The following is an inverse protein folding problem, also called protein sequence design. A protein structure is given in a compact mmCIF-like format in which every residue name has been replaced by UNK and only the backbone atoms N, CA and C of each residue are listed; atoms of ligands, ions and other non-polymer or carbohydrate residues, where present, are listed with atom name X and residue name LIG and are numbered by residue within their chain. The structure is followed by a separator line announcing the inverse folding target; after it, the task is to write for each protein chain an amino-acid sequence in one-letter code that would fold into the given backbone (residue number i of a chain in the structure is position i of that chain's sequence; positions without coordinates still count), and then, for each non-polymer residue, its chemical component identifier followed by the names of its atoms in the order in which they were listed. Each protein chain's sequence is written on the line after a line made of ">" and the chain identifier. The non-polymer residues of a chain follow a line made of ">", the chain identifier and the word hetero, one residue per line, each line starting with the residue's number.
data_IF_004935200477
#
_entry.id   IF_004935200477
#
_cell.length_a   1.000
_cell.length_b   1.000
_cell.length_c   1.000
_cell.angle_alpha   90.00
_cell.angle_beta   90.00
_cell.angle_gamma   90.00
#
_symmetry.space_group_name_H-M   'P 1'
#
loop_
_entity.id
_entity.type
_entity.pdbx_description
1 polymer ?
#
# COMPACT_ATOMS: atom_id res chain seq x y z
N UNK A 1 -9.73 3.48 -20.95
CA UNK A 1 -8.13 3.92 -21.61
C UNK A 1 -6.78 3.06 -21.09
N UNK A 2 -7.49 3.80 -19.41
CA UNK A 2 -6.36 3.58 -18.85
C UNK A 2 -5.96 1.74 -18.07
N UNK A 3 -7.19 1.38 -18.20
CA UNK A 3 -7.15 -0.06 -17.60
C UNK A 3 -6.34 -0.88 -18.63
N UNK A 4 -6.05 -0.61 -20.01
CA UNK A 4 -5.37 -1.30 -20.60
C UNK A 4 -3.72 -1.08 -20.59
N UNK A 5 -3.24 -0.14 -19.51
CA UNK A 5 -1.50 -0.69 -18.95
C UNK A 5 -1.28 -1.99 -18.47
N UNK A 6 -0.93 -2.78 -19.45
CA UNK A 6 -0.26 -3.74 -19.16
C UNK A 6 1.19 -4.10 -18.40
N UNK A 7 1.57 -3.07 -18.89
CA UNK A 7 3.44 -2.92 -17.79
C UNK A 7 3.17 -1.51 -17.45
N UNK A 8 4.38 -1.62 -16.10
CA UNK A 8 4.86 -0.53 -15.40
C UNK A 8 5.85 0.68 -16.59
N UNK A 9 4.82 1.62 -16.95
CA UNK A 9 5.75 2.50 -17.96
C UNK A 9 7.12 3.08 -17.49
N UNK A 10 8.05 3.14 -18.53
CA UNK A 10 9.31 3.75 -18.04
C UNK A 10 9.54 4.98 -18.44
N UNK A 11 9.96 6.09 -17.36
CA UNK A 11 10.03 7.30 -17.60
C UNK A 11 11.39 8.32 -17.39
N UNK A 12 11.92 9.26 -18.00
CA UNK A 12 13.39 9.69 -17.81
C UNK A 12 13.65 9.61 -15.88
N UNK A 13 13.26 9.72 -15.16
CA UNK A 13 13.28 9.32 -14.04
C UNK A 13 13.00 7.90 -12.95
N UNK A 14 12.56 6.73 -13.91
CA UNK A 14 12.58 5.67 -13.61
C UNK A 14 14.04 5.34 -13.45
N UNK A 15 14.25 4.04 -12.47
CA UNK A 15 15.47 3.58 -11.85
C UNK A 15 15.76 2.06 -13.15
N UNK A 16 16.48 1.82 -13.92
CA UNK A 16 16.96 0.95 -14.84
C UNK A 16 17.22 -0.35 -13.93
N UNK A 17 17.37 0.17 -12.71
CA UNK A 17 17.45 -1.78 -12.25
C UNK A 17 16.41 -1.78 -10.86
N UNK A 18 15.91 -1.99 -10.17
CA UNK A 18 15.01 -2.20 -9.13
C UNK A 18 15.89 -2.09 -7.69
N UNK A 19 17.23 -2.72 -7.79
CA UNK A 19 18.37 -2.91 -6.74
C UNK A 19 19.02 -1.66 -6.95
N UNK A 20 18.71 -0.58 -7.32
CA UNK A 20 19.64 0.42 -7.58
C UNK A 20 19.93 1.09 -5.95
N UNK A 21 20.90 0.83 -5.60
CA UNK A 21 21.02 1.68 -4.28
C UNK A 21 21.88 2.91 -4.27
N UNK A 22 21.94 3.55 -5.23
CA UNK A 22 22.18 5.07 -6.05
C UNK A 22 21.63 5.57 -6.86
N UNK A 23 20.08 5.84 -6.62
CA UNK A 23 19.24 6.14 -7.84
C UNK A 23 19.51 8.03 -7.77
N UNK A 24 19.01 7.87 -8.51
CA UNK A 24 19.22 9.87 -9.12
C UNK A 24 17.70 10.39 -8.18
N UNK A 25 18.25 11.75 -7.70
CA UNK A 25 17.40 12.24 -6.99
C UNK A 25 16.16 12.63 -7.15
N UNK A 26 15.62 12.83 -8.37
CA UNK A 26 14.22 12.87 -8.96
C UNK A 26 13.42 11.05 -8.79
N UNK A 27 14.26 10.38 -9.31
CA UNK A 27 13.45 8.93 -8.76
C UNK A 27 13.27 8.46 -7.15
N UNK A 28 14.23 8.97 -6.33
CA UNK A 28 14.13 9.09 -5.08
C UNK A 28 13.44 10.11 -4.61
N UNK A 29 12.83 11.02 -4.91
CA UNK A 29 12.03 12.37 -4.73
C UNK A 29 10.49 11.54 -4.99
N UNK A 30 10.31 11.14 -6.72
CA UNK A 30 8.91 10.91 -6.76
C UNK A 30 8.50 9.56 -6.25
N UNK A 31 9.88 8.51 -5.96
CA UNK A 31 9.32 7.25 -5.05
C UNK A 31 8.82 7.57 -3.45
N UNK A 32 9.48 8.91 -2.77
CA UNK A 32 9.23 9.33 -1.64
C UNK A 32 7.65 10.15 -1.41
N UNK A 33 7.45 10.55 -2.40
CA UNK A 33 6.02 11.01 -2.77
C UNK A 33 4.96 10.59 -3.11
N UNK A 34 5.48 9.35 -3.72
CA UNK A 34 4.36 8.28 -4.38
C UNK A 34 4.04 7.49 -2.60
N UNK A 35 4.85 7.03 -1.88
CA UNK A 35 4.92 6.22 -0.66
C UNK A 35 4.16 7.11 0.55
N UNK A 36 4.35 8.75 0.64
CA UNK A 36 3.78 9.79 1.39
C UNK A 36 2.32 9.45 1.00
N UNK A 37 1.83 9.65 -0.17
CA UNK A 37 0.63 9.24 -0.63
C UNK A 37 -0.21 8.75 -0.63
N UNK A 38 0.21 7.03 -0.81
CA UNK A 38 0.07 6.03 -0.30
C UNK A 38 -0.30 6.17 1.13
N UNK A 39 0.53 6.39 1.93
CA UNK A 39 0.52 6.08 3.41
C UNK A 39 -0.79 6.89 3.78
N UNK A 40 -0.52 8.48 2.99
CA UNK A 40 -1.48 9.51 3.67
C UNK A 40 -3.46 8.77 3.63
N UNK A 41 -3.47 8.10 2.08
CA UNK A 41 -4.50 7.39 1.43
C UNK A 41 -4.96 6.54 2.37
N UNK A 42 -3.99 5.52 3.12
CA UNK A 42 -4.05 4.83 4.07
C UNK A 42 -5.00 5.37 5.40
N UNK A 43 -4.18 6.36 5.57
CA UNK A 43 -4.69 6.88 6.67
C UNK A 43 -5.66 7.34 6.84
N UNK A 44 -6.77 7.96 5.87
CA UNK A 44 -7.58 8.53 5.25
C UNK A 44 -8.56 7.89 5.58
N UNK A 45 -8.40 6.78 5.15
CA UNK A 45 -9.14 5.10 5.00
C UNK A 45 -9.33 4.76 6.37
N UNK A 46 -8.36 4.72 7.22
CA UNK A 46 -8.65 4.41 8.95
C UNK A 46 -9.77 5.56 9.52
N UNK A 47 -9.39 6.80 8.94
CA UNK A 47 -9.98 7.75 9.52
C UNK A 47 -11.51 7.75 9.25
N UNK A 48 -11.71 7.49 7.87
CA UNK A 48 -13.18 7.51 7.35
C UNK A 48 -14.39 6.93 7.97
N UNK A 49 -13.61 5.52 9.26
CA UNK A 49 -14.67 4.86 9.87
C UNK A 49 -15.49 3.77 8.82
N UNK A 50 -15.56 3.87 7.46
CA UNK A 50 -15.83 2.72 6.44
C UNK A 50 -15.32 1.61 6.28
N UNK A 51 -14.31 1.07 7.06
CA UNK A 51 -13.19 0.23 7.05
C UNK A 51 -11.68 0.33 6.75
N UNK A 52 -11.04 -0.24 6.36
CA UNK A 52 -9.33 -0.50 6.32
C UNK A 52 -9.40 -1.00 5.17
N UNK A 53 -8.11 -0.95 4.62
CA UNK A 53 -7.33 -2.10 3.76
C UNK A 53 -7.00 -3.07 4.67
N UNK A 54 -6.70 -4.25 3.67
CA UNK A 54 -6.82 -5.34 4.22
C UNK A 54 -5.67 -5.79 5.88
N UNK A 55 -4.06 -4.94 5.42
CA UNK A 55 -3.03 -4.92 6.22
C UNK A 55 -3.22 -3.42 7.25
N UNK A 56 -4.17 -2.75 7.11
CA UNK A 56 -4.45 -1.96 7.91
C UNK A 56 -5.42 -2.58 9.23
N UNK A 57 -6.56 -3.40 8.64
CA UNK A 57 -7.50 -3.79 9.50
C UNK A 57 -6.19 -4.66 10.67
N UNK A 58 -5.57 -5.51 9.92
CA UNK A 58 -4.59 -6.00 11.16
C UNK A 58 -3.71 -5.27 11.93
N UNK A 59 -3.21 -4.13 11.44
CA UNK A 59 -2.32 -3.31 12.67
C UNK A 59 -3.74 -2.51 13.25
N UNK A 60 -5.02 -2.15 12.70
CA UNK A 60 -5.46 -1.98 13.36
C UNK A 60 -6.01 -3.01 14.81
N UNK A 61 -6.46 -4.14 14.45
CA UNK A 61 -6.80 -4.93 15.36
C UNK A 61 -5.75 -5.23 16.30
N UNK A 62 -4.52 -5.51 15.91
CA UNK A 62 -3.41 -5.27 16.79
C UNK A 62 -3.45 -4.33 17.40
N UNK A 63 -3.71 -2.92 17.65
CA UNK A 63 -3.22 -1.77 17.79
C UNK A 63 -4.30 -1.68 19.38
N UNK A 64 -5.14 -2.26 19.24
CA UNK A 64 -6.41 -2.39 20.46
C UNK A 64 -5.93 -3.51 21.72
N UNK A 65 -5.03 -3.73 20.84
CA UNK A 65 -4.41 -5.04 22.10
C UNK A 65 -3.35 -4.74 22.65
N UNK A 66 -2.55 -4.45 22.02
CA UNK A 66 -1.03 -4.15 22.37
C UNK A 66 -0.41 -2.47 22.62
N UNK A 67 -1.91 -1.67 22.85
CA UNK A 67 -0.94 -0.16 23.14
C UNK A 67 0.03 0.70 22.35
N UNK A 68 -0.28 0.38 21.32
CA UNK A 68 0.97 0.87 20.11
C UNK A 68 0.00 1.32 19.35
N UNK A 69 0.59 2.28 18.44
CA UNK A 69 -0.09 3.22 17.55
C UNK A 69 -0.15 2.39 16.07
N UNK A 70 -1.15 2.27 14.94
CA UNK A 70 -1.52 2.03 14.30
C UNK A 70 -0.66 1.96 12.97
N UNK A 71 0.47 3.06 12.95
CA UNK A 71 1.75 3.41 12.34
C UNK A 71 2.73 2.02 12.74
N UNK A 72 2.92 2.27 14.13
CA UNK A 72 4.46 1.35 14.25
C UNK A 72 4.17 0.19 14.12
N UNK A 73 2.53 -0.60 14.19
CA UNK A 73 2.56 -1.68 13.87
C UNK A 73 2.04 -2.17 12.48
N UNK A 74 1.85 -1.29 11.71
CA UNK A 74 2.26 -1.32 10.14
C UNK A 74 3.48 -1.42 9.47
N UNK A 75 4.66 -0.65 10.69
CA UNK A 75 5.69 -0.86 10.68
C UNK A 75 6.15 -2.33 10.56
N UNK A 76 6.01 -3.16 12.19
CA UNK A 76 6.21 -3.86 12.76
C UNK A 76 5.65 -5.30 11.86
N UNK A 77 4.70 -5.18 11.45
CA UNK A 77 3.55 -6.23 10.41
C UNK A 77 5.03 -5.97 9.17
N UNK A 78 5.27 -4.94 8.47
CA UNK A 78 6.21 -4.50 7.29
C UNK A 78 7.66 -5.26 7.37
N UNK A 79 8.19 -5.52 8.87
CA UNK A 79 9.48 -5.58 8.94
C UNK A 79 9.00 -7.80 9.16
N UNK A 80 8.29 -7.82 10.13
CA UNK A 80 7.93 -9.48 10.19
C UNK A 80 7.79 -10.11 8.46
N UNK A 81 7.18 -9.22 7.92
CA UNK A 81 6.73 -9.77 6.49
C UNK A 81 8.15 -9.79 5.29
N UNK A 82 9.30 -8.89 5.36
CA UNK A 82 10.30 -8.91 5.31
C UNK A 82 11.16 -9.89 5.75
N UNK A 83 10.88 -10.40 6.94
CA UNK A 83 11.93 -11.73 7.60
C UNK A 83 11.35 -12.78 6.86
N UNK A 84 10.01 -12.85 6.21
CA UNK A 84 9.57 -13.75 4.85
C UNK A 84 9.55 -13.94 3.72
N UNK A 85 10.72 -12.91 3.76
CA UNK A 85 11.56 -12.57 2.32
C UNK A 85 12.44 -13.61 2.23
N UNK A 86 13.43 -13.70 3.06
CA UNK A 86 14.11 -14.31 3.03
C UNK A 86 14.25 -16.03 3.37
N UNK A 87 13.59 -16.79 3.51
CA UNK A 87 13.19 -18.26 2.76
C UNK A 87 12.70 -17.82 1.46
N UNK A 88 11.90 -17.20 1.36
CA UNK A 88 11.28 -16.92 0.00
C UNK A 88 12.31 -16.48 -1.27
N UNK A 89 13.78 -16.03 -0.89
CA UNK A 89 14.92 -15.69 -1.68
C UNK A 89 14.28 -14.29 -2.39
N UNK A 90 13.30 -13.40 -1.55
CA UNK A 90 13.06 -11.83 -2.29
C UNK A 90 14.29 -11.04 -2.08
N UNK A 91 14.61 -9.98 -2.64
CA UNK A 91 15.86 -8.80 -2.13
C UNK A 91 14.79 -7.52 -1.92
N UNK A 92 15.62 -7.07 -0.88
CA UNK A 92 14.55 -5.73 -0.44
C UNK A 92 15.37 -4.65 -1.52
N UNK A 93 14.80 -3.80 -2.00
CA UNK A 93 14.94 -2.63 -2.77
C UNK A 93 15.04 -1.42 -1.10
N UNK A 94 15.37 -0.29 -2.43
CA UNK A 94 15.58 1.25 -1.02
C UNK A 94 13.86 1.85 -0.82
N UNK A 95 12.99 1.19 -2.24
CA UNK A 95 11.49 1.28 -1.99
C UNK A 95 11.15 0.65 -1.02
N UNK A 96 11.39 -0.58 -1.00
CA UNK A 96 11.00 -1.59 0.41
C UNK A 96 11.48 -1.22 1.60
N UNK A 97 12.37 -0.21 1.80
CA UNK A 97 12.88 0.01 3.35
C UNK A 97 11.88 1.21 3.55
N UNK A 98 11.50 2.20 2.77
CA UNK A 98 11.04 3.39 2.32
C UNK A 98 9.27 3.27 2.65
N UNK A 99 9.39 2.27 1.97
CA UNK A 99 7.51 2.21 1.90
C UNK A 99 7.42 1.86 3.34
N UNK A 100 7.48 0.64 4.10
CA UNK A 100 7.66 0.10 5.57
C UNK A 100 8.24 1.69 6.62
N UNK A 101 8.62 2.60 6.43
CA UNK A 101 8.91 3.63 7.16
C UNK A 101 7.57 4.45 7.07
N UNK A 102 7.62 5.18 5.71
CA UNK A 102 7.03 5.95 5.09
C UNK A 102 5.39 6.14 5.38
N UNK A 103 5.10 4.89 5.13
CA UNK A 103 3.33 4.40 4.37
C UNK A 103 3.27 5.01 6.35
N UNK A 104 3.94 4.12 7.26
CA UNK A 104 3.75 3.98 8.86
C UNK A 104 3.76 5.42 9.75
N UNK A 105 4.24 6.05 8.72
CA UNK A 105 4.99 7.30 9.61
C UNK A 105 3.51 8.15 9.01
N UNK A 106 2.70 8.24 7.78
CA UNK A 106 1.99 9.25 7.44
C UNK A 106 1.05 8.75 8.12
N UNK A 107 0.33 7.25 8.13
CA UNK A 107 -0.99 7.02 8.65
C UNK A 107 -0.83 7.44 9.92
N UNK A 108 0.31 7.72 11.07
CA UNK A 108 -0.18 8.03 12.46
C UNK A 108 -0.37 9.07 12.23
N UNK A 109 0.53 10.03 11.30
CA UNK A 109 0.01 11.44 11.13
C UNK A 109 -1.09 11.86 10.53
N UNK A 110 -1.79 11.01 9.70
CA UNK A 110 -3.36 11.34 9.42
C UNK A 110 -4.46 10.96 10.29
N UNK A 111 -4.13 10.30 11.20
CA UNK A 111 -5.02 9.42 12.60
C UNK A 111 -4.83 10.75 13.23
N UNK A 112 -4.01 11.49 13.69
CA UNK A 112 -3.77 12.30 14.70
C UNK A 112 -4.08 13.88 13.79
N UNK A 113 -3.86 14.07 12.33
CA UNK A 113 -3.94 15.63 12.07
C UNK A 113 -5.51 15.72 12.08
N UNK A 114 -6.70 14.65 11.19
CA UNK A 114 -7.37 14.35 10.38
C UNK A 114 -8.62 14.34 10.96
N UNK A 115 -9.30 14.70 10.93
CA UNK A 115 -10.32 14.65 11.73
C UNK A 115 -11.57 13.73 11.34
N UNK A 116 -12.07 12.91 12.32
CA UNK A 116 -13.29 11.58 11.54
C UNK A 116 -14.61 13.09 10.97
N UNK A 117 -14.64 12.47 9.86
CA UNK A 117 -16.09 12.89 9.26
C UNK A 117 -17.53 12.36 10.29
N UNK A 118 -18.33 13.13 10.76
CA UNK A 118 -19.58 13.02 11.33
C UNK A 118 -20.56 12.22 11.29
N UNK A 119 -20.80 12.78 9.55
CA UNK A 119 -21.74 12.32 8.85
C UNK A 119 -21.11 11.09 7.99
N UNK A 120 -22.19 9.72 8.21
CA UNK A 120 -22.19 8.58 7.01
C UNK A 120 -21.38 8.91 5.19
N UNK A 121 -22.47 9.91 4.56
CA UNK A 121 -22.43 10.17 3.48
C UNK A 121 -20.52 10.94 3.43
N UNK A 122 -20.16 11.83 4.62
CA UNK A 122 -18.70 12.29 4.21
C UNK A 122 -17.74 11.35 4.53
N UNK A 123 -17.81 10.10 5.32
CA UNK A 123 -17.36 8.80 5.59
C UNK A 123 -17.06 8.23 4.04
N UNK A 124 -17.80 7.82 3.33
CA UNK A 124 -17.91 7.11 2.08
C UNK A 124 -17.20 8.08 1.21
N UNK A 125 -17.16 9.37 0.87
CA UNK A 125 -16.79 10.47 0.23
C UNK A 125 -15.17 10.53 0.43
N UNK A 126 -14.90 10.35 1.72
CA UNK A 126 -13.20 10.17 2.13
C UNK A 126 -12.66 8.83 1.90
N UNK A 127 -13.48 8.29 1.91
CA UNK A 127 -12.79 6.44 1.93
C UNK A 127 -12.78 6.44 -0.03
N UNK A 128 -13.46 6.98 -1.22
CA UNK A 128 -13.32 6.76 -2.04
C UNK A 128 -12.08 7.56 -2.66
N UNK A 129 -11.71 9.20 -1.79
CA UNK A 129 -10.95 9.37 -2.11
C UNK A 129 -9.30 9.22 -1.74
N UNK A 130 -9.74 8.28 -0.73
CA UNK A 130 -8.80 7.25 0.19
C UNK A 130 -8.35 6.81 -0.59
N UNK A 131 -9.35 5.74 -1.59
CA UNK A 131 -8.54 4.69 -2.27
C UNK A 131 -7.84 5.22 -3.35
N UNK A 132 -9.00 6.72 -4.40
CA UNK A 132 -7.66 6.94 -4.92
C UNK A 132 -6.64 7.13 -4.60
N UNK A 133 -6.07 7.77 -3.85
CA UNK A 133 -5.04 8.65 -3.04
C UNK A 133 -3.94 7.61 -3.17
N UNK A 134 -4.72 6.20 -2.78
CA UNK A 134 -3.82 4.95 -2.40
C UNK A 134 -3.13 4.59 -3.48
N UNK A 135 -4.05 4.26 -4.67
CA UNK A 135 -3.75 3.98 -5.85
C UNK A 135 -2.86 5.18 -6.82
N UNK A 136 -3.42 6.67 -6.67
CA UNK A 136 -2.06 7.23 -7.56
C UNK A 136 -0.96 7.45 -7.06
N UNK A 137 -0.66 7.65 -5.39
CA UNK A 137 0.39 7.61 -4.87
C UNK A 137 1.22 5.65 -5.23
N UNK A 138 0.50 4.77 -4.89
CA UNK A 138 1.06 3.50 -5.74
C UNK A 138 1.39 2.93 -7.24
N UNK A 139 0.95 3.90 -7.70
CA UNK A 139 1.52 4.29 -8.78
C UNK A 139 2.62 4.92 -9.21
N UNK A 140 2.95 6.28 -8.57
CA UNK A 140 3.92 6.59 -8.95
C UNK A 140 5.06 6.10 -8.13
N UNK A 141 4.99 5.50 -6.82
CA UNK A 141 6.10 4.84 -6.40
C UNK A 141 6.48 3.62 -7.59
N UNK A 142 5.70 3.28 -8.07
CA UNK A 142 6.20 1.73 -8.71
C UNK A 142 6.54 2.11 -10.21
N UNK A 143 6.82 3.51 -10.68
CA UNK A 143 7.19 3.62 -11.65
C UNK A 143 8.86 4.23 -11.32
N UNK A 144 9.18 4.34 -10.17
CA UNK A 144 10.54 4.61 -9.57
C UNK A 144 11.10 3.50 -9.38
N UNK A 145 10.82 2.67 -9.86
CA UNK A 145 11.46 1.04 -9.90
C UNK A 145 12.90 0.90 -8.94
N UNK A 146 12.54 1.32 -7.43
CA UNK A 146 13.60 1.15 -7.09
C UNK A 146 13.35 -0.23 -5.48
N UNK A 147 12.61 -0.73 -6.42
CA UNK A 147 12.01 -2.34 -5.56
C UNK A 147 10.30 -2.44 -5.10
N UNK A 148 9.93 -3.36 -4.66
CA UNK A 148 9.07 -4.12 -4.66
C UNK A 148 8.64 -3.50 -2.94
N UNK A 149 7.01 -3.27 -2.62
CA UNK A 149 6.66 -3.11 -0.96
C UNK A 149 6.58 -4.18 -0.73
N UNK A 150 6.42 -4.39 1.13
CA UNK A 150 6.58 -5.46 1.67
C UNK A 150 6.00 -6.82 1.45
N UNK A 151 4.77 -6.25 1.07
CA UNK A 151 3.29 -7.11 0.92
C UNK A 151 3.39 -7.36 -0.84
N UNK A 152 3.74 -6.97 -1.53
CA UNK A 152 4.05 -7.22 -2.80
C UNK A 152 5.14 -8.50 -2.85
N UNK A 153 5.92 -8.06 -2.40
CA UNK A 153 7.01 -9.08 -2.78
C UNK A 153 6.74 -10.47 -1.99
N UNK A 154 6.00 -10.55 -0.41
CA UNK A 154 5.82 -11.53 -0.03
C UNK A 154 4.80 -12.63 -1.18
N UNK A 155 3.83 -11.58 -1.81
CA UNK A 155 2.89 -12.25 -2.65
C UNK A 155 3.80 -12.81 -3.59
N UNK A 156 5.01 -12.48 -4.64
CA UNK A 156 5.74 -12.80 -5.63
C UNK A 156 6.55 -13.88 -5.17
N UNK A 157 6.93 -13.96 -3.62
CA UNK A 157 7.54 -14.81 -3.16
C UNK A 157 6.99 -16.42 -2.92
N UNK A 158 5.59 -15.84 -2.24
CA UNK A 158 4.38 -17.41 -2.44
C UNK A 158 4.27 -17.85 -3.90
N UNK A 159 4.26 -16.60 -4.64
CA UNK A 159 3.85 -17.08 -6.22
C UNK A 159 4.38 -17.91 -7.12
N UNK A 160 6.02 -17.89 -6.45
CA UNK A 160 7.34 -18.96 -7.34
C UNK A 160 7.27 -20.20 -6.33
N UNK A 161 7.06 -19.88 -5.36
CA UNK A 161 6.91 -21.20 -4.21
C UNK A 161 6.17 -22.13 -4.49
N UNK A 162 4.29 -21.70 -4.94
CA UNK A 162 3.36 -22.33 -4.93
C UNK A 162 2.81 -22.69 -6.11
N UNK A 163 3.79 -22.14 -7.11
CA UNK A 163 3.25 -21.73 -8.52
C UNK A 163 1.48 -21.81 -9.18
N UNK A 164 1.12 -20.82 -7.45
CA UNK A 164 -0.68 -20.71 -7.81
C UNK A 164 -0.50 -19.37 -8.54
N UNK A 165 -1.41 -18.77 -9.31
CA UNK A 165 -1.99 -17.66 -10.14
C UNK A 165 -1.55 -16.74 -8.96
N UNK A 166 -1.07 -15.45 -9.28
CA UNK A 166 -0.81 -14.32 -8.43
C UNK A 166 -2.16 -13.83 -7.72
N UNK A 167 -2.87 -13.73 -8.85
CA UNK A 167 -4.54 -13.20 -8.31
C UNK A 167 -5.16 -14.28 -6.74
N UNK A 168 -5.14 -15.62 -6.91
CA UNK A 168 -5.43 -16.46 -5.90
C UNK A 168 -4.00 -16.10 -4.40
N UNK A 169 -3.04 -15.97 -4.87
CA UNK A 169 -1.69 -15.97 -3.70
C UNK A 169 -2.32 -14.59 -3.16
N UNK A 170 -2.49 -13.59 -3.77
CA UNK A 170 -3.25 -12.32 -3.09
C UNK A 170 -4.34 -12.09 -2.80
N UNK A 171 -5.22 -12.52 -2.75
CA UNK A 171 -6.87 -13.09 -2.40
C UNK A 171 -6.54 -14.12 -1.25
N UNK A 172 -6.04 -15.38 -0.85
CA UNK A 172 -5.37 -15.40 0.08
C UNK A 172 -4.72 -15.36 0.73
N UNK A 173 -3.68 -14.39 1.17
CA UNK A 173 -3.52 -13.83 1.89
C UNK A 173 -4.73 -12.48 2.43
N UNK A 174 -5.14 -11.74 1.28
CA UNK A 174 -5.76 -10.57 2.31
C UNK A 174 -6.92 -11.02 2.67
N UNK A 175 -7.34 -11.88 2.33
CA UNK A 175 -8.77 -12.59 3.39
C UNK A 175 -7.84 -12.75 4.58
N UNK A 176 -6.79 -14.05 4.50
CA UNK A 176 -6.76 -14.19 5.96
C UNK A 176 -5.59 -13.48 6.71
N UNK A 177 -5.30 -12.03 6.53
CA UNK A 177 -5.30 -10.78 6.75
C UNK A 177 -6.04 -10.04 7.41
N UNK A 178 -7.27 -9.97 6.58
CA UNK A 178 -8.57 -9.65 7.02
C UNK A 178 -9.18 -9.73 8.29
N UNK A 179 -9.48 -11.14 7.98
CA UNK A 179 -9.76 -12.38 9.00
C UNK A 179 -9.10 -12.24 10.77
N UNK A 180 -8.06 -12.17 10.47
CA UNK A 180 -7.53 -12.19 11.97
C UNK A 180 -7.65 -10.86 12.07
N UNK A 181 -7.16 -9.78 11.31
CA UNK A 181 -7.99 -8.48 11.79
C UNK A 181 -8.78 -7.91 12.50
N UNK A 182 -10.00 -8.51 11.66
CA UNK A 182 -10.83 -8.61 12.20
C UNK A 182 -11.36 -8.99 13.87
N UNK A 183 -11.12 -10.38 14.00
CA UNK A 183 -11.17 -11.09 14.69
C UNK A 183 -10.57 -10.14 16.26
N UNK A 184 -9.03 -9.59 16.20
CA UNK A 184 -8.81 -9.33 17.05
C UNK A 184 -9.63 -7.58 17.40
N UNK A 185 -10.43 -6.83 16.58
CA UNK A 185 -11.14 -6.07 16.44
C UNK A 185 -10.94 -4.49 15.39
N UNK A 186 -10.08 -5.18 14.32
CA UNK A 186 -9.62 -3.90 13.34
C UNK A 186 -11.63 -3.90 12.31
N UNK A 187 -11.47 -2.39 12.11
CA UNK A 187 -12.74 -2.71 11.23
C UNK A 187 -12.48 -3.18 9.89
N UNK A 188 -13.70 -3.71 9.30
CA UNK A 188 -14.14 -4.28 8.12
C UNK A 188 -15.05 -3.67 7.86
N UNK A 189 -15.45 -2.80 6.78
CA UNK A 189 -16.86 -2.76 6.11
C UNK A 189 -16.79 -2.33 4.56
N UNK A 190 -17.56 -0.88 4.65
CA UNK A 190 -17.28 -0.95 2.56
C UNK A 190 -16.61 -0.17 2.27
N UNK A 191 -15.53 0.52 3.11
CA UNK A 191 -14.19 1.05 2.79
C UNK A 191 -13.42 -0.32 2.72
N UNK A 192 -13.52 -1.07 3.43
CA UNK A 192 -12.92 -2.32 2.97
C UNK A 192 -12.63 -3.06 1.53
N UNK A 193 -14.39 -3.51 1.03
CA UNK A 193 -14.70 -3.75 -0.07
C UNK A 193 -14.18 -2.67 -1.44
N UNK A 194 -14.71 -1.36 -0.81
CA UNK A 194 -13.87 0.02 -1.84
C UNK A 194 -12.44 -0.54 -2.32
N UNK A 195 -11.83 -0.80 -1.16
CA UNK A 195 -10.64 -1.13 -1.32
C UNK A 195 -10.06 -2.17 -1.65
N UNK A 196 -10.32 -3.64 -2.26
CA UNK A 196 -10.48 -4.39 -2.96
C UNK A 196 -10.76 -4.34 -3.82
N UNK A 197 -11.74 -3.57 -4.68
CA UNK A 197 -12.30 -3.60 -5.95
C UNK A 197 -11.62 -2.34 -6.64
N UNK A 198 -11.64 -1.75 -5.74
CA UNK A 198 -11.07 -0.03 -6.18
C UNK A 198 -9.86 0.11 -6.41
N UNK A 199 -8.61 -1.17 -5.73
CA UNK A 199 -7.05 -0.29 -5.91
C UNK A 199 -6.39 -0.33 -6.91
N UNK A 200 -7.05 -1.56 -7.80
CA UNK A 200 -6.34 -2.04 -8.94
C UNK A 200 -6.70 -1.25 -10.09
N UNK A 201 -7.56 -0.69 -10.41
CA UNK A 201 -8.23 0.49 -11.55
C UNK A 201 -7.84 2.00 -10.61
N UNK A 202 -7.53 2.40 -9.48
CA UNK A 202 -6.52 3.53 -8.94
C UNK A 202 -5.44 3.35 -9.06
N UNK A 203 -4.26 1.94 -8.72
CA UNK A 203 -3.15 2.10 -9.29
C UNK A 203 -3.01 2.28 -10.90
N UNK A 204 -3.76 1.52 -11.76
CA UNK A 204 -3.84 2.10 -13.40
C UNK A 204 -3.83 3.43 -13.25
N UNK A 205 -4.81 3.98 -12.92
CA UNK A 205 -4.87 5.54 -12.93
C UNK A 205 -3.78 6.17 -13.02
N UNK A 206 -3.11 6.20 -11.65
CA UNK A 206 -2.00 6.78 -10.92
C UNK A 206 -0.96 6.04 -12.10
N UNK A 207 -0.94 5.19 -12.85
CA UNK A 207 0.59 5.01 -13.78
C UNK A 207 0.02 5.60 -14.95
N UNK A 208 -1.19 5.39 -15.55
CA UNK A 208 -1.54 6.51 -16.55
C UNK A 208 -0.87 7.71 -16.71
N UNK A 209 -1.71 8.19 -14.98
CA UNK A 209 -1.32 9.73 -15.02
C UNK A 209 0.61 10.04 -15.16
N UNK A 210 1.00 9.16 -14.40
CA UNK A 210 2.58 9.81 -14.92
C UNK A 210 3.26 9.25 -16.14
N UNK A 211 2.84 8.24 -16.76
CA UNK A 211 2.63 8.02 -18.20
C UNK A 211 2.85 9.31 -19.13
N UNK A 212 1.33 9.87 -18.62
CA UNK A 212 0.88 10.64 -19.40
C UNK A 212 1.61 12.28 -19.56
N UNK A 213 2.23 12.43 -18.15
CA UNK A 213 2.91 13.65 -17.71
C UNK A 213 4.29 13.40 -17.95
N UNK A 214 4.89 12.70 -18.33
CA UNK A 214 6.20 12.38 -18.05
C UNK A 214 7.03 11.91 -19.58
N UNK A 215 6.39 10.88 -20.30
CA UNK A 215 6.41 10.80 -21.61
C UNK A 215 5.28 11.31 -22.47
#
# INVERSE_FOLDING_TARGET
>A
MFLKIKNIPKVNWSSEKPYNFKPKFSTLFFCCFGLMLFGLGEGLLIVSFTGASPWSVLAQGLSLNVNLSIGILTFLISVTVLIFWIPLGQKPGIATILNALIIAIMIDLCIKFVPTPSNYINQLILAVISVTTVGIGGGIYLVANLGAGPRDGLMVGLQKLTNFPIATVRGTLEISVVSVGWYLGGTVGIGTILFAFGIGPCVALGLFLVNRLFN
#
